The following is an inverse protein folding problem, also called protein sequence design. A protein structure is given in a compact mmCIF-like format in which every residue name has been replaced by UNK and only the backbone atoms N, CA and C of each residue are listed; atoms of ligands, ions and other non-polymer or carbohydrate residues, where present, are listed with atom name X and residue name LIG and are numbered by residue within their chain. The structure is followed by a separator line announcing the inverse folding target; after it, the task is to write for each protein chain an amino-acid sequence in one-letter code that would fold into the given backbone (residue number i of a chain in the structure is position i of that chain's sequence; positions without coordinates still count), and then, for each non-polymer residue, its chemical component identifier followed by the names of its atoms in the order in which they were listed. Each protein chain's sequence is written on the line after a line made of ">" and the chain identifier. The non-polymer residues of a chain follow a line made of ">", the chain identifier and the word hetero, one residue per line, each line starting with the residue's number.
data_IF_048838915460
#
_entry.id   IF_048838915460
#
_cell.length_a   1.000
_cell.length_b   1.000
_cell.length_c   1.000
_cell.angle_alpha   90.00
_cell.angle_beta   90.00
_cell.angle_gamma   90.00
#
_symmetry.space_group_name_H-M   'P 1'
#
loop_
_entity.id
_entity.type
_entity.pdbx_description
1 polymer ?
#
# COMPACT_ATOMS: atom_id res chain seq x y z
N UNK A 1 -11.56 10.17 -19.30
CA UNK A 1 -12.03 10.29 -18.15
C UNK A 1 -13.57 10.52 -18.31
N UNK A 2 -14.42 11.45 -18.76
CA UNK A 2 -15.53 11.26 -18.89
C UNK A 2 -16.39 9.90 -19.76
N UNK A 3 -15.80 9.83 -20.53
CA UNK A 3 -16.12 8.57 -21.17
C UNK A 3 -16.09 6.91 -20.13
N UNK A 4 -15.11 7.27 -19.35
CA UNK A 4 -15.06 5.87 -18.13
C UNK A 4 -15.95 6.49 -16.95
N UNK A 5 -15.71 7.51 -16.65
CA UNK A 5 -17.11 7.99 -15.38
C UNK A 5 -18.50 7.73 -15.91
N UNK A 6 -18.71 7.87 -17.41
CA UNK A 6 -19.93 7.75 -18.14
C UNK A 6 -20.34 6.47 -17.83
N UNK A 7 -19.47 5.14 -18.36
CA UNK A 7 -19.50 4.45 -18.17
C UNK A 7 -19.70 3.26 -17.23
N UNK A 8 -18.76 3.72 -15.77
CA UNK A 8 -19.32 3.65 -14.61
C UNK A 8 -20.68 3.55 -14.13
N UNK A 9 -20.77 5.21 -14.45
CA UNK A 9 -22.56 5.66 -14.19
C UNK A 9 -23.40 4.75 -14.72
N UNK A 10 -23.70 3.71 -16.08
CA UNK A 10 -24.08 3.43 -17.07
C UNK A 10 -24.11 1.62 -16.36
N UNK A 11 -22.85 1.04 -15.83
CA UNK A 11 -22.72 0.04 -15.72
C UNK A 11 -23.07 -0.18 -13.74
N UNK A 12 -23.52 0.67 -12.69
CA UNK A 12 -23.89 1.08 -11.83
C UNK A 12 -25.48 0.85 -11.64
N UNK A 13 -26.16 1.01 -12.86
CA UNK A 13 -27.37 1.11 -12.96
C UNK A 13 -27.65 -0.24 -13.25
N UNK A 14 -26.95 -1.35 -13.75
CA UNK A 14 -27.36 -2.09 -14.58
C UNK A 14 -26.98 -3.54 -13.30
N UNK A 15 -26.46 -3.23 -12.31
CA UNK A 15 -26.15 -4.04 -11.37
C UNK A 15 -27.11 -4.34 -10.09
N UNK A 16 -28.03 -3.07 -10.37
CA UNK A 16 -29.02 -3.03 -9.51
C UNK A 16 -29.63 -4.59 -8.52
N UNK A 17 -29.73 -5.52 -8.83
CA UNK A 17 -30.54 -6.82 -8.87
C UNK A 17 -29.65 -7.63 -7.45
N UNK A 18 -28.29 -7.09 -7.03
CA UNK A 18 -27.54 -7.95 -6.03
C UNK A 18 -27.10 -7.37 -4.69
N UNK A 19 -27.57 -5.81 -4.74
CA UNK A 19 -27.09 -5.41 -3.73
C UNK A 19 -28.04 -4.97 -2.61
N UNK A 20 -27.98 -5.55 -1.34
CA UNK A 20 -28.77 -5.52 0.01
C UNK A 20 -29.62 -3.92 -0.04
N UNK A 21 -30.98 -3.94 0.15
CA UNK A 21 -31.66 -2.22 -0.33
C UNK A 21 -30.94 -1.20 0.56
N UNK A 22 -30.35 -1.84 1.79
CA UNK A 22 -30.36 -1.06 2.76
C UNK A 22 -28.88 -0.22 2.64
N UNK A 23 -28.18 0.15 1.61
CA UNK A 23 -27.11 0.71 0.99
C UNK A 23 -27.48 1.51 -0.17
N UNK A 24 -28.52 1.51 -0.36
CA UNK A 24 -29.35 3.26 -1.18
C UNK A 24 -29.41 4.51 -0.07
N UNK A 25 -28.41 5.47 0.13
CA UNK A 25 -27.87 6.19 0.12
C UNK A 25 -28.87 7.65 -0.84
N UNK A 26 -29.98 8.17 0.12
CA UNK A 26 -30.73 9.03 -1.04
C UNK A 26 -29.85 9.78 -2.10
N UNK A 27 -29.65 9.73 -3.80
CA UNK A 27 -28.97 9.90 -4.44
C UNK A 27 -30.35 11.13 -5.02
N UNK A 28 -31.25 11.76 -4.52
CA UNK A 28 -31.93 12.54 -5.01
C UNK A 28 -32.20 13.59 -3.69
N UNK A 29 -31.84 15.30 -3.94
CA UNK A 29 -32.36 16.07 -3.70
C UNK A 29 -31.89 16.59 -1.91
N UNK A 30 -30.59 16.89 -1.96
CA UNK A 30 -30.33 17.78 -0.57
C UNK A 30 -28.79 18.57 -1.22
N UNK A 31 -28.44 19.25 -2.21
CA UNK A 31 -28.00 20.25 -2.14
C UNK A 31 -27.76 21.10 -1.62
N UNK A 32 -27.70 21.07 -0.08
CA UNK A 32 -27.77 22.13 1.14
C UNK A 32 -27.14 21.45 2.20
N UNK A 33 -25.67 21.77 2.77
CA UNK A 33 -25.20 21.49 4.19
C UNK A 33 -24.27 20.18 3.99
N UNK A 34 -23.15 20.43 3.43
CA UNK A 34 -22.07 19.70 3.53
C UNK A 34 -21.75 20.56 5.25
N UNK A 35 -22.26 19.74 6.25
CA UNK A 35 -20.87 20.01 6.93
C UNK A 35 -19.91 19.15 6.94
N UNK A 36 -19.05 19.82 5.63
CA UNK A 36 -17.42 19.44 5.78
C UNK A 36 -16.48 19.60 7.41
N UNK A 37 -16.27 18.43 7.79
CA UNK A 37 -15.13 18.01 8.74
C UNK A 37 -14.32 19.85 8.20
N UNK A 38 -14.38 20.74 9.18
CA UNK A 38 -13.85 21.92 8.52
C UNK A 38 -12.47 21.97 8.57
N UNK A 39 -11.38 22.25 7.91
CA UNK A 39 -10.04 22.31 7.69
C UNK A 39 -8.97 22.02 9.03
N UNK A 40 -10.29 22.66 10.32
CA UNK A 40 -9.58 22.51 11.59
C UNK A 40 -9.39 21.32 12.48
N UNK A 41 -11.36 20.34 11.89
CA UNK A 41 -11.26 19.22 12.23
C UNK A 41 -9.90 18.29 11.98
N UNK A 42 -10.36 18.48 10.60
CA UNK A 42 -9.12 17.31 10.32
C UNK A 42 -7.53 18.12 10.43
N UNK A 43 -7.66 18.90 10.43
CA UNK A 43 -5.97 19.02 11.41
C UNK A 43 -6.18 19.36 12.79
N UNK A 44 -6.61 18.99 13.54
CA UNK A 44 -6.87 18.78 14.64
C UNK A 44 -6.37 16.66 15.37
N UNK A 45 -7.31 16.08 14.20
CA UNK A 45 -7.73 14.67 14.06
C UNK A 45 -6.12 14.60 13.83
N UNK A 46 -5.42 14.98 12.56
CA UNK A 46 -4.08 14.27 12.25
C UNK A 46 -3.09 14.19 13.12
N UNK A 47 -2.75 15.82 13.87
CA UNK A 47 -2.04 15.89 14.98
C UNK A 47 -2.69 14.99 16.21
N UNK A 48 -3.81 14.76 16.82
CA UNK A 48 -3.69 13.30 17.55
C UNK A 48 -3.28 11.88 17.22
N UNK A 49 -3.41 11.83 15.78
CA UNK A 49 -2.60 10.86 15.43
C UNK A 49 -0.94 10.82 15.15
N UNK A 50 -0.60 11.69 14.61
CA UNK A 50 0.71 12.32 14.77
C UNK A 50 1.40 11.72 16.38
N UNK A 51 0.87 12.52 17.15
CA UNK A 51 0.95 11.74 18.90
C UNK A 51 0.91 10.70 18.94
N UNK A 52 0.09 9.64 18.30
CA UNK A 52 0.24 8.44 18.65
C UNK A 52 1.45 7.70 17.80
N UNK A 53 1.67 7.82 16.86
CA UNK A 53 2.71 7.12 16.11
C UNK A 53 3.80 7.88 16.66
N UNK A 54 3.76 8.88 16.62
CA UNK A 54 4.99 9.12 17.78
C UNK A 54 5.61 8.45 19.20
N UNK A 55 4.55 7.88 19.88
CA UNK A 55 4.90 7.09 21.14
C UNK A 55 4.80 5.74 20.67
N UNK A 56 4.45 5.35 19.79
CA UNK A 56 4.64 3.59 19.11
C UNK A 56 6.02 3.52 18.65
N UNK A 57 6.56 4.94 18.00
CA UNK A 57 7.95 4.45 17.39
C UNK A 57 9.05 4.70 18.36
N UNK A 58 8.97 5.89 19.67
CA UNK A 58 10.04 5.60 20.65
C UNK A 58 9.51 4.84 21.46
N UNK A 59 8.61 3.70 21.86
CA UNK A 59 8.65 2.38 22.33
C UNK A 59 9.38 1.42 21.52
N UNK A 60 9.32 1.54 20.33
CA UNK A 60 10.00 0.47 19.49
C UNK A 60 11.63 1.13 19.48
N UNK A 61 11.75 2.22 19.48
CA UNK A 61 13.40 2.53 19.51
C UNK A 61 13.75 1.65 21.23
N UNK A 62 13.18 1.63 22.06
CA UNK A 62 13.84 0.72 23.61
C UNK A 62 14.05 -0.46 23.03
N UNK A 63 13.15 -1.06 21.90
CA UNK A 63 13.35 -2.26 20.70
C UNK A 63 14.81 -2.48 20.15
N UNK A 64 15.39 -0.83 19.79
CA UNK A 64 16.44 -1.23 19.38
C UNK A 64 17.28 -1.47 20.09
N UNK A 65 18.01 -1.43 21.04
CA UNK A 65 18.52 -2.16 21.85
C UNK A 65 18.92 -3.88 21.83
N UNK A 66 18.34 -4.25 21.12
CA UNK A 66 18.50 -6.02 20.94
C UNK A 66 18.04 -6.16 19.32
N UNK A 67 19.40 -6.61 19.14
CA UNK A 67 20.13 -6.71 17.92
C UNK A 67 19.39 -7.94 17.15
N UNK A 68 18.38 -7.24 16.30
CA UNK A 68 17.08 -8.23 15.66
C UNK A 68 17.72 -8.24 14.13
N UNK A 69 18.59 -9.48 13.92
CA UNK A 69 18.35 -10.40 12.53
C UNK A 69 16.48 -10.71 12.06
N UNK A 70 16.13 -10.68 11.07
CA UNK A 70 15.35 -11.12 10.93
C UNK A 70 14.90 -12.74 11.08
N UNK A 71 14.53 -13.28 11.89
CA UNK A 71 14.45 -14.46 12.58
C UNK A 71 13.52 -14.78 13.04
N UNK A 72 12.53 -14.05 13.04
CA UNK A 72 10.79 -14.24 13.32
C UNK A 72 10.09 -13.86 12.49
N UNK A 73 8.47 -14.30 12.29
CA UNK A 73 7.24 -13.26 11.60
C UNK A 73 7.45 -11.91 12.33
N UNK A 74 7.21 -11.87 13.89
CA UNK A 74 7.16 -10.55 14.50
C UNK A 74 8.07 -9.46 13.68
N UNK A 75 9.49 -10.16 13.14
CA UNK A 75 10.48 -8.93 12.96
C UNK A 75 10.10 -8.09 11.57
N UNK A 76 9.50 -9.44 10.88
CA UNK A 76 9.39 -9.21 9.37
C UNK A 76 7.90 -8.47 9.61
N UNK A 77 6.84 -7.82 10.91
CA UNK A 77 5.87 -7.15 10.78
C UNK A 77 6.59 -5.73 11.01
N UNK A 78 7.54 -5.93 11.88
CA UNK A 78 8.23 -4.64 12.28
C UNK A 78 9.04 -3.88 11.40
N UNK A 79 9.98 -4.81 10.75
CA UNK A 79 10.47 -4.15 8.97
C UNK A 79 9.53 -3.99 8.34
N UNK A 80 8.56 -4.32 7.83
CA UNK A 80 7.53 -3.80 6.98
C UNK A 80 7.09 -2.44 7.34
N UNK A 81 6.50 -2.78 8.73
CA UNK A 81 6.05 -1.24 8.84
C UNK A 81 7.13 -0.14 8.99
N UNK A 82 8.11 -0.33 9.58
CA UNK A 82 9.18 0.87 9.81
C UNK A 82 9.41 1.16 7.97
N UNK A 83 9.62 0.66 7.21
CA UNK A 83 10.05 0.50 5.59
C UNK A 83 8.65 1.38 5.10
N UNK A 84 7.27 1.02 5.31
CA UNK A 84 6.52 2.07 5.11
C UNK A 84 6.67 3.04 5.50
N UNK A 85 6.44 3.75 7.30
CA UNK A 85 6.67 4.37 7.53
C UNK A 85 7.86 5.56 6.98
N UNK A 86 9.11 4.89 6.54
CA UNK A 86 10.11 5.46 6.37
C UNK A 86 9.53 5.85 4.90
N UNK A 87 9.14 5.65 3.60
CA UNK A 87 8.63 5.62 2.73
C UNK A 87 7.46 7.18 2.75
N UNK A 88 6.94 6.60 3.90
CA UNK A 88 5.59 7.71 4.06
C UNK A 88 5.92 9.02 4.49
N UNK A 89 6.75 9.49 5.50
CA UNK A 89 7.72 10.16 5.86
C UNK A 89 8.82 10.69 5.20
N UNK A 90 9.58 10.30 4.32
CA UNK A 90 9.72 11.21 3.10
C UNK A 90 9.16 11.60 2.14
N UNK A 91 7.66 10.88 1.83
CA UNK A 91 6.78 11.42 0.68
C UNK A 91 6.34 12.37 1.47
N UNK A 92 6.00 12.85 2.77
CA UNK A 92 4.80 13.79 3.48
C UNK A 92 5.55 14.01 4.95
N UNK A 93 6.93 14.90 5.33
CA UNK A 93 7.16 15.16 5.82
C UNK A 93 6.53 16.08 7.17
N UNK A 94 5.78 16.78 6.98
CA UNK A 94 4.48 17.76 7.31
C UNK A 94 4.05 17.02 8.52
N UNK A 95 3.85 15.45 8.34
CA UNK A 95 3.45 14.09 9.75
C UNK A 95 4.43 13.81 10.45
N UNK A 96 5.70 14.63 10.26
CA UNK A 96 6.46 14.21 11.87
C UNK A 96 6.20 15.77 12.39
N UNK A 97 5.62 16.54 11.64
CA UNK A 97 5.37 17.93 12.93
C UNK A 97 7.21 18.64 12.79
N UNK A 98 7.19 19.78 13.45
CA UNK A 98 8.08 20.60 13.28
C UNK A 98 9.45 20.44 14.11
N UNK A 99 9.45 19.27 14.37
CA UNK A 99 10.83 19.15 15.03
C UNK A 99 12.13 18.31 13.61
N UNK A 100 13.06 18.45 13.92
CA UNK A 100 13.64 17.93 12.70
C UNK A 100 12.94 16.24 12.28
N UNK A 101 12.90 16.43 11.16
CA UNK A 101 12.72 15.05 10.51
C UNK A 101 13.76 14.00 10.22
N UNK A 102 14.67 14.31 10.43
CA UNK A 102 16.19 13.84 10.47
C UNK A 102 16.13 12.70 11.38
N UNK A 103 15.29 12.93 12.79
CA UNK A 103 16.29 11.87 13.56
C UNK A 103 14.92 10.31 13.36
N UNK A 104 14.18 10.55 13.30
CA UNK A 104 12.99 9.66 13.23
C UNK A 104 12.99 8.68 11.71
N UNK A 105 13.44 9.65 10.40
CA UNK A 105 14.08 8.78 9.08
C UNK A 105 15.19 8.43 9.18
N UNK A 106 16.31 9.12 10.27
CA UNK A 106 17.58 8.15 10.02
C UNK A 106 17.36 6.96 10.79
N UNK A 107 16.49 7.18 12.05
CA UNK A 107 16.63 5.51 12.89
C UNK A 107 15.55 4.40 12.47
N UNK A 108 14.86 5.12 11.44
CA UNK A 108 13.94 4.04 10.34
C UNK A 108 15.25 3.51 9.39
N UNK A 109 15.44 4.21 8.86
CA UNK A 109 16.91 3.60 7.61
C UNK A 109 17.53 3.17 8.35
N UNK A 110 18.19 3.20 9.54
CA UNK A 110 19.02 2.63 10.41
C UNK A 110 18.75 1.20 10.58
N UNK A 111 17.26 1.14 10.56
CA UNK A 111 16.69 -0.31 11.20
C UNK A 111 16.27 -1.12 10.34
N UNK A 112 16.54 -0.84 8.95
CA UNK A 112 16.14 -1.63 8.01
C UNK A 112 17.34 -1.68 6.79
N UNK A 113 18.76 -1.16 7.63
CA UNK A 113 20.15 -1.07 6.95
C UNK A 113 20.90 -2.23 6.99
N UNK A 114 21.04 -3.43 6.41
CA UNK A 114 22.23 -4.64 6.90
C UNK A 114 22.95 -4.07 8.10
N UNK A 115 23.31 -4.31 9.33
CA UNK A 115 24.26 -4.25 10.49
C UNK A 115 26.03 -4.72 9.05
N UNK A 116 26.73 -3.90 10.08
CA UNK A 116 28.33 -4.30 9.42
C UNK A 116 28.66 -5.61 9.39
N UNK A 117 29.19 -5.93 8.01
CA UNK A 117 29.45 -7.54 8.13
C UNK A 117 28.11 -8.63 7.76
N UNK A 118 26.88 -7.97 7.04
CA UNK A 118 25.73 -8.74 7.00
C UNK A 118 25.48 -8.31 5.86
N UNK A 119 25.53 -8.99 4.54
CA UNK A 119 25.18 -8.65 3.54
C UNK A 119 23.55 -8.12 3.20
N UNK A 120 23.28 -7.54 2.35
CA UNK A 120 21.79 -7.26 2.16
C UNK A 120 20.69 -8.35 1.49
N UNK A 121 21.68 -9.27 1.10
CA UNK A 121 20.86 -10.75 0.46
C UNK A 121 20.40 -11.67 2.00
N UNK A 122 21.51 -11.27 2.72
CA UNK A 122 21.43 -12.37 4.01
C UNK A 122 20.38 -11.84 4.99
N UNK A 123 20.44 -10.40 4.95
CA UNK A 123 19.17 -9.71 5.78
C UNK A 123 18.17 -9.75 5.19
N UNK A 124 17.51 -10.24 4.21
CA UNK A 124 16.29 -10.28 3.43
C UNK A 124 15.94 -11.34 3.76
N UNK A 125 17.09 -12.89 4.01
CA UNK A 125 16.44 -14.07 3.66
C UNK A 125 15.61 -14.60 5.00
N UNK A 126 14.99 -15.68 4.25
CA UNK A 126 13.77 -16.10 5.40
C UNK A 126 14.73 -17.34 6.03
N UNK A 127 14.76 -16.80 7.43
CA UNK A 127 15.17 -17.87 8.52
C UNK A 127 15.37 -19.63 8.31
N UNK A 128 14.41 -20.36 7.38
CA UNK A 128 14.50 -21.60 6.94
C UNK A 128 14.95 -22.37 5.77
N UNK A 129 14.86 -21.21 4.80
CA UNK A 129 14.70 -21.34 3.32
C UNK A 129 15.96 -21.23 2.30
N UNK A 130 16.49 -20.62 2.94
CA UNK A 130 17.93 -20.00 1.66
C UNK A 130 17.00 -19.35 0.52
N UNK A 131 15.65 -19.38 1.09
CA UNK A 131 15.30 -18.49 0.14
C UNK A 131 14.58 -16.52 0.11
N UNK A 132 15.25 -15.73 -0.65
CA UNK A 132 15.56 -14.18 -0.30
C UNK A 132 13.43 -13.88 -0.39
N UNK A 133 13.38 -12.48 0.62
CA UNK A 133 12.19 -12.41 0.05
C UNK A 133 12.30 -10.99 -0.39
N UNK A 134 12.12 -11.23 -1.74
CA UNK A 134 11.73 -10.80 -2.92
C UNK A 134 10.99 -9.06 -2.96
N UNK A 135 9.97 -9.30 -2.27
CA UNK A 135 8.80 -8.26 -1.84
C UNK A 135 9.70 -7.63 -0.82
N UNK A 136 9.75 -7.81 0.28
CA UNK A 136 10.57 -7.34 1.32
C UNK A 136 11.65 -6.29 1.08
N UNK A 137 12.31 -7.36 -0.04
CA UNK A 137 14.24 -6.68 -0.35
C UNK A 137 13.68 -6.01 -0.89
N UNK A 138 12.85 -5.85 -2.15
CA UNK A 138 12.91 -4.88 -3.01
C UNK A 138 11.77 -3.36 -2.59
N UNK A 139 11.12 -3.80 -1.47
CA UNK A 139 10.18 -2.58 -0.67
C UNK A 139 11.44 -2.03 -0.63
N UNK A 140 12.10 -2.64 0.64
CA UNK A 140 13.23 -1.94 1.33
C UNK A 140 14.62 -1.13 0.67
N UNK A 141 15.28 -1.58 -0.40
CA UNK A 141 15.94 -1.23 -1.13
C UNK A 141 15.41 0.00 -2.17
N UNK A 142 14.22 -0.24 -2.15
CA UNK A 142 14.07 0.93 -3.31
C UNK A 142 13.35 2.63 -2.58
N UNK A 143 13.34 2.02 -0.98
CA UNK A 143 12.83 3.06 -0.45
C UNK A 143 14.55 3.87 0.28
N UNK A 144 15.01 3.34 0.58
CA UNK A 144 16.50 3.31 1.07
C UNK A 144 17.03 4.17 0.03
N UNK A 145 17.05 3.92 -1.14
CA UNK A 145 17.47 4.53 -2.39
C UNK A 145 16.87 6.17 -2.48
N UNK A 146 15.41 6.07 -2.50
CA UNK A 146 14.32 7.17 -2.46
C UNK A 146 15.29 8.01 -1.57
N UNK A 147 15.18 7.24 -0.28
CA UNK A 147 15.61 8.32 0.58
C UNK A 147 17.37 8.82 0.75
N UNK A 148 18.00 8.52 -0.09
CA UNK A 148 19.64 8.72 0.06
C UNK A 148 20.27 7.71 1.18
N UNK A 149 19.79 6.67 1.56
CA UNK A 149 20.50 5.96 2.23
C UNK A 149 21.04 4.67 1.86
N UNK A 150 20.59 4.81 0.87
CA UNK A 150 21.53 3.26 -0.06
C UNK A 150 22.47 4.07 -1.35
N UNK A 151 23.02 3.78 -1.60
CA UNK A 151 24.10 3.87 -2.95
C UNK A 151 23.29 2.91 -3.92
N UNK A 152 23.31 3.30 -5.28
CA UNK A 152 23.18 3.00 -6.29
C UNK A 152 24.19 1.43 -6.70
N UNK A 153 25.20 1.49 -6.69
CA UNK A 153 25.52 0.40 -6.98
C UNK A 153 25.67 -1.33 -6.35
N UNK A 154 25.37 -0.81 -5.07
CA UNK A 154 24.83 -1.79 -3.80
C UNK A 154 23.41 -2.75 -4.41
N UNK A 155 22.43 -1.66 -4.62
CA UNK A 155 21.20 -1.82 -5.00
C UNK A 155 21.13 -2.20 -5.89
N UNK A 156 21.97 -2.19 -7.37
CA UNK A 156 22.10 -2.78 -8.56
C UNK A 156 22.24 -4.25 -8.66
N UNK A 157 23.51 -4.84 -8.03
CA UNK A 157 23.51 -6.00 -7.82
C UNK A 157 22.47 -7.07 -7.24
N UNK A 158 21.84 -6.72 -6.17
CA UNK A 158 20.99 -7.16 -5.73
C UNK A 158 19.51 -7.50 -6.58
N UNK A 159 19.54 -6.09 -7.11
CA UNK A 159 18.46 -6.00 -7.90
C UNK A 159 18.21 -7.00 -9.09
N UNK A 160 19.50 -6.95 -9.73
CA UNK A 160 19.54 -8.19 -10.68
C UNK A 160 19.33 -9.32 -9.93
N UNK A 161 20.06 -10.05 -8.75
CA UNK A 161 19.79 -11.16 -8.60
C UNK A 161 18.10 -11.54 -8.14
N UNK A 162 17.41 -10.85 -7.70
CA UNK A 162 15.87 -10.29 -7.38
C UNK A 162 15.07 -10.93 -8.89
N UNK A 163 15.81 -10.08 -10.23
CA UNK A 163 15.28 -10.27 -11.15
C UNK A 163 15.67 -11.42 -11.39
N UNK A 164 16.34 -12.47 -11.34
CA UNK A 164 16.56 -13.92 -12.22
C UNK A 164 15.98 -14.64 -11.40
N UNK A 165 15.49 -14.41 -9.81
CA UNK A 165 15.04 -15.42 -8.74
C UNK A 165 13.52 -15.12 -9.47
N UNK A 166 13.20 -13.79 -9.61
CA UNK A 166 11.49 -13.73 -9.91
C UNK A 166 11.65 -14.60 -11.56
N UNK A 167 11.93 -14.49 -12.53
CA UNK A 167 12.49 -15.18 -13.97
C UNK A 167 11.95 -16.30 -14.04
N UNK A 168 13.12 -16.93 -12.46
CA UNK A 168 12.56 -18.70 -12.83
C UNK A 168 11.61 -18.86 -11.83
N UNK A 169 10.93 -18.24 -10.98
CA UNK A 169 9.49 -18.20 -10.68
C UNK A 169 8.55 -18.74 -12.02
N UNK A 170 8.75 -17.32 -12.56
CA UNK A 170 7.80 -17.79 -14.56
C UNK A 170 8.34 -18.76 -15.10
N UNK A 171 9.22 -19.37 -15.16
CA UNK A 171 9.96 -20.44 -15.87
C UNK A 171 9.33 -21.46 -15.30
N UNK A 172 9.44 -21.65 -14.28
CA UNK A 172 8.55 -23.01 -13.04
C UNK A 172 6.99 -23.05 -13.49
N UNK A 173 6.47 -21.60 -13.82
CA UNK A 173 5.00 -22.38 -14.35
C UNK A 173 4.83 -22.50 -15.50
N UNK A 174 5.82 -22.78 -16.33
CA UNK A 174 5.31 -22.75 -17.96
C UNK A 174 5.75 -24.22 -17.84
N UNK A 175 6.51 -25.39 -16.78
CA UNK A 175 7.00 -26.49 -16.94
C UNK A 175 5.76 -27.27 -16.25
N UNK A 176 5.10 -26.83 -15.29
CA UNK A 176 4.23 -27.23 -13.79
C UNK A 176 3.01 -27.31 -14.40
N UNK A 177 2.08 -28.10 -15.53
CA UNK A 177 0.87 -27.84 -15.67
C UNK A 177 -0.45 -27.83 -14.76
N UNK A 178 0.04 -28.05 -13.35
CA UNK A 178 -0.99 -27.98 -12.40
C UNK A 178 0.02 -28.25 -10.54
N UNK A 179 -0.57 -27.41 -9.97
CA UNK A 179 -0.89 -26.91 -8.33
C UNK A 179 -0.41 -26.36 -7.70
N UNK A 180 1.12 -25.83 -7.90
CA UNK A 180 1.59 -24.81 -6.53
C UNK A 180 2.57 -23.71 -7.54
N UNK A 181 2.49 -22.81 -8.34
CA UNK A 181 3.13 -21.51 -8.42
C UNK A 181 2.40 -20.25 -8.27
N UNK A 182 2.77 -20.00 -6.97
CA UNK A 182 2.24 -18.82 -5.68
C UNK A 182 3.16 -17.27 -6.52
N UNK A 183 3.17 -16.76 -7.95
CA UNK A 183 3.78 -15.92 -8.16
C UNK A 183 2.75 -14.57 -7.51
N UNK A 184 3.55 -14.11 -6.08
CA UNK A 184 2.47 -12.97 -6.07
C UNK A 184 3.03 -11.66 -6.61
N UNK A 185 1.57 -10.87 -7.16
CA UNK A 185 1.57 -9.76 -7.62
C UNK A 185 2.08 -8.23 -7.11
N UNK A 186 2.18 -8.57 -5.72
CA UNK A 186 2.47 -7.11 -5.12
C UNK A 186 4.11 -7.30 -4.99
N UNK A 187 4.58 -8.70 -4.50
CA UNK A 187 6.04 -8.93 -5.03
C UNK A 187 6.73 -8.14 -6.26
N UNK A 188 6.03 -8.72 -7.27
CA UNK A 188 6.16 -8.36 -8.53
C UNK A 188 5.85 -6.63 -8.66
N UNK A 189 5.16 -6.19 -8.37
CA UNK A 189 4.76 -4.52 -8.11
C UNK A 189 6.53 -3.97 -7.27
N UNK A 190 6.86 -4.91 -6.29
CA UNK A 190 8.02 -3.84 -5.80
C UNK A 190 9.21 -4.21 -6.29
N UNK A 191 8.87 -5.32 -6.78
CA UNK A 191 10.89 -5.02 -7.96
C UNK A 191 10.34 -4.73 -8.99
N UNK A 192 9.77 -4.29 -10.06
CA UNK A 192 9.27 -4.10 -11.21
C UNK A 192 9.36 -2.42 -11.06
N UNK A 193 9.08 -1.78 -9.59
CA UNK A 193 9.78 -0.61 -8.96
C UNK A 193 10.80 -0.07 -9.15
N UNK A 194 11.93 -0.95 -8.18
CA UNK A 194 12.88 -1.08 -8.07
C UNK A 194 14.05 -1.55 -9.67
N UNK A 195 13.33 -1.94 -10.25
CA UNK A 195 13.83 -1.91 -11.68
C UNK A 195 13.81 -0.71 -12.42
N UNK A 196 12.98 -0.15 -12.36
CA UNK A 196 12.87 1.26 -12.54
C UNK A 196 13.28 2.17 -12.67
N UNK A 197 13.68 2.30 -10.76
CA UNK A 197 14.63 3.57 -10.30
C UNK A 197 15.98 3.03 -10.53
N UNK A 198 16.13 1.75 -11.13
CA UNK A 198 17.76 1.52 -11.56
C UNK A 198 18.01 1.87 -13.16
N UNK A 199 16.74 2.53 -13.55
CA UNK A 199 17.07 2.17 -15.25
C UNK A 199 17.38 1.08 -15.60
N UNK A 200 17.21 -0.49 -14.84
CA UNK A 200 16.96 -1.47 -15.46
C UNK A 200 15.97 -2.31 -16.07
N UNK A 201 15.08 -1.22 -17.06
CA UNK A 201 14.04 -1.72 -17.58
C UNK A 201 13.81 -2.50 -18.86
N UNK A 202 15.88 -3.28 -19.25
CA UNK A 202 15.59 -3.76 -20.19
C UNK A 202 15.32 -5.35 -19.86
N UNK A 203 14.19 -6.24 -20.55
CA UNK A 203 13.75 -7.19 -19.82
C UNK A 203 12.78 -7.53 -18.75
N UNK A 204 11.64 -6.30 -18.49
CA UNK A 204 10.84 -6.31 -17.85
C UNK A 204 9.44 -6.40 -18.36
N UNK A 205 9.25 -6.92 -19.16
CA UNK A 205 8.25 -7.38 -20.19
C UNK A 205 7.41 -8.29 -19.59
N UNK A 206 7.92 -9.40 -18.77
CA UNK A 206 7.37 -10.31 -18.47
C UNK A 206 7.09 -10.24 -17.20
N UNK A 207 7.22 -9.12 -16.49
CA UNK A 207 6.65 -8.77 -15.23
C UNK A 207 5.46 -8.03 -15.37
N UNK A 208 5.83 -6.62 -16.44
CA UNK A 208 4.31 -6.27 -16.90
C UNK A 208 3.32 -6.78 -17.35
N UNK A 209 3.63 -8.14 -17.99
CA UNK A 209 2.66 -8.75 -18.59
C UNK A 209 1.70 -9.28 -17.76
N UNK A 210 2.56 -10.16 -16.89
CA UNK A 210 1.89 -10.89 -15.42
C UNK A 210 1.02 -9.85 -15.00
N UNK A 211 1.86 -8.80 -14.49
CA UNK A 211 1.06 -7.79 -13.39
C UNK A 211 -0.82 -7.13 -14.42
N UNK A 212 -0.37 -6.55 -15.96
CA UNK A 212 -1.25 -6.39 -16.70
C UNK A 212 -2.87 -7.23 -16.51
N UNK A 213 -1.75 -8.22 -16.97
CA UNK A 213 -3.14 -10.13 -17.15
C UNK A 213 -3.72 -10.00 -16.05
N UNK A 214 -2.96 -9.78 -14.49
CA UNK A 214 -3.59 -10.00 -13.13
C UNK A 214 -4.54 -8.80 -12.78
N UNK A 215 -4.10 -7.69 -13.05
CA UNK A 215 -5.31 -6.70 -13.11
C UNK A 215 -6.31 -6.41 -14.37
N UNK A 216 -6.23 -7.31 -15.18
CA UNK A 216 -7.44 -7.44 -16.03
C UNK A 216 -8.62 -7.78 -16.01
N UNK A 217 -8.22 -9.51 -15.65
CA UNK A 217 -8.93 -10.63 -15.10
C UNK A 217 -9.19 -10.08 -13.66
N UNK A 218 -8.80 -9.38 -13.23
CA UNK A 218 -9.24 -8.92 -11.74
C UNK A 218 -8.66 -10.48 -10.81
N UNK A 219 -7.90 -10.92 -10.71
CA UNK A 219 -7.14 -12.18 -10.31
C UNK A 219 -7.13 -11.95 -8.90
N UNK A 220 -6.46 -10.47 -8.48
CA UNK A 220 -6.23 -9.57 -7.07
C UNK A 220 -7.34 -9.73 -6.19
N UNK A 221 -8.74 -9.55 -6.80
CA UNK A 221 -10.09 -9.84 -5.79
C UNK A 221 -10.46 -11.38 -5.25
N UNK A 222 -10.23 -12.32 -5.63
CA UNK A 222 -10.10 -13.86 -5.62
C UNK A 222 -9.77 -14.70 -4.57
N UNK A 223 -8.53 -13.87 -3.91
CA UNK A 223 -7.65 -14.40 -2.96
C UNK A 223 -8.18 -15.20 -1.63
N UNK A 224 -8.89 -15.83 -1.86
CA UNK A 224 -9.34 -16.52 -0.63
C UNK A 224 -9.06 -17.99 -1.09
N UNK A 225 -8.04 -18.44 0.22
CA UNK A 225 -7.63 -19.53 0.35
C UNK A 225 -6.42 -20.47 -0.85
N UNK A 226 -5.83 -20.08 -1.98
CA UNK A 226 -4.89 -20.48 -2.25
C UNK A 226 -3.74 -20.43 -2.19
N UNK A 227 -3.08 -19.05 -2.06
CA UNK A 227 -1.81 -18.84 -1.88
C UNK A 227 -1.46 -18.66 -0.29
N UNK A 228 -0.01 -18.71 0.08
CA UNK A 228 0.70 -18.96 1.28
C UNK A 228 0.92 -17.22 1.49
N UNK A 229 1.07 -16.37 0.93
CA UNK A 229 1.04 -14.94 0.92
C UNK A 229 -0.11 -14.33 0.65
N UNK A 230 -1.73 -13.69 0.73
CA UNK A 230 -3.01 -13.33 0.05
C UNK A 230 -2.73 -11.80 0.76
N UNK A 231 -2.78 -11.19 -0.23
CA UNK A 231 -3.08 -9.30 -0.45
C UNK A 231 -4.15 -8.73 -0.12
N UNK A 232 -4.56 -7.60 0.17
CA UNK A 232 -6.05 -7.25 0.06
C UNK A 232 -5.66 -6.76 -1.09
N UNK A 233 -6.91 -6.98 -1.88
CA UNK A 233 -7.01 -5.81 -3.44
C UNK A 233 -6.67 -4.59 -3.15
N UNK A 234 -6.63 -3.88 -2.61
CA UNK A 234 -6.37 -2.34 -2.21
C UNK A 234 -4.94 -2.24 -1.89
N UNK A 235 -4.49 -2.65 -1.11
CA UNK A 235 -2.77 -3.00 -1.25
C UNK A 235 -2.21 -3.16 -3.03
N UNK A 236 -2.73 -4.11 -3.58
CA UNK A 236 -2.29 -4.90 -4.73
C UNK A 236 -2.15 -3.66 -5.69
N UNK A 237 -3.29 -2.92 -5.85
CA UNK A 237 -3.98 -1.46 -6.58
C UNK A 237 -2.74 -0.52 -5.73
N UNK A 238 -2.33 -0.35 -4.61
CA UNK A 238 -1.79 0.55 -4.65
C UNK A 238 -0.32 0.55 -4.65
N UNK A 239 0.32 -1.10 -4.44
CA UNK A 239 2.01 -1.70 -5.00
C UNK A 239 2.04 -0.88 -6.27
N UNK A 240 1.30 -1.57 -6.61
CA UNK A 240 1.12 -1.26 -9.01
C UNK A 240 1.07 -0.25 -9.13
N UNK A 241 -0.09 0.84 -8.56
CA UNK A 241 0.17 2.43 -8.78
C UNK A 241 1.64 2.87 -8.13
N UNK A 242 2.40 2.75 -7.36
CA UNK A 242 3.80 3.30 -6.76
C UNK A 242 4.85 2.66 -7.54
N UNK A 243 4.43 1.55 -8.49
CA UNK A 243 5.14 0.55 -9.41
C UNK A 243 5.68 1.45 -10.70
N UNK A 244 4.33 1.90 -11.05
CA UNK A 244 4.10 3.09 -12.69
C UNK A 244 4.10 4.25 -12.39
N UNK A 245 3.78 4.93 -11.60
CA UNK A 245 3.27 6.40 -11.54
C UNK A 245 5.15 6.94 -11.76
N UNK A 246 5.87 6.74 -11.19
CA UNK A 246 7.05 7.07 -11.90
C UNK A 246 7.76 7.40 -13.12
N UNK A 247 7.23 6.03 -13.95
CA UNK A 247 8.01 5.66 -15.11
C UNK A 247 6.76 5.88 -16.22
N UNK A 248 6.86 6.85 -17.22
CA UNK A 248 5.65 7.20 -18.15
C UNK A 248 5.59 6.31 -19.16
N UNK A 249 5.77 5.15 -19.97
CA UNK A 249 5.34 4.26 -20.82
C UNK A 249 5.13 3.36 -19.65
N UNK A 250 5.05 2.78 -18.37
CA UNK A 250 4.47 1.98 -17.64
C UNK A 250 3.54 2.74 -16.99
N UNK A 251 3.62 3.70 -17.00
CA UNK A 251 1.83 4.77 -16.72
C UNK A 251 1.16 4.82 -17.67
N UNK A 252 1.43 5.13 -18.61
CA UNK A 252 0.67 5.09 -20.05
C UNK A 252 -0.12 3.60 -20.26
N UNK A 253 0.59 2.39 -20.00
CA UNK A 253 0.33 1.41 -20.23
C UNK A 253 -1.13 0.85 -18.75
N UNK A 254 -0.86 1.26 -17.79
CA UNK A 254 -1.56 0.65 -16.73
C UNK A 254 -2.61 1.64 -16.54
N UNK A 255 -2.44 2.94 -16.56
CA UNK A 255 -3.08 3.63 -16.12
C UNK A 255 -5.05 3.66 -16.16
N UNK A 256 -5.21 3.49 -17.58
CA UNK A 256 -6.88 3.66 -17.61
C UNK A 256 -7.39 2.18 -16.65
N UNK A 257 -6.74 1.62 -17.12
CA UNK A 257 -7.89 -0.04 -16.38
C UNK A 257 -7.17 0.05 -14.84
N UNK A 258 -6.39 0.15 -14.60
CA UNK A 258 -6.09 0.54 -12.88
C UNK A 258 -6.34 1.94 -12.20
N UNK A 259 -7.07 2.71 -12.89
CA UNK A 259 -7.78 3.98 -12.38
C UNK A 259 -9.75 3.57 -12.35
N UNK A 260 -9.62 2.57 -13.25
CA UNK A 260 -10.82 1.80 -13.54
C UNK A 260 -11.49 1.06 -12.20
N UNK A 261 -10.28 0.26 -12.01
CA UNK A 261 -9.93 -0.66 -11.02
C UNK A 261 -10.21 -0.01 -9.90
N UNK A 262 -9.74 0.63 -9.66
CA UNK A 262 -9.74 1.49 -8.33
C UNK A 262 -10.86 2.25 -7.64
N UNK A 263 -11.69 2.86 -8.45
CA UNK A 263 -12.91 3.55 -8.87
C UNK A 263 -13.78 2.56 -8.84
N UNK A 264 -14.16 0.87 -9.18
CA UNK A 264 -14.65 0.12 -8.54
C UNK A 264 -15.28 -0.20 -7.55
N UNK A 265 -13.84 0.34 -6.94
CA UNK A 265 -13.63 -0.65 -5.21
C UNK A 265 -14.07 1.18 -4.28
N UNK A 266 -14.35 2.11 -5.04
CA UNK A 266 -14.88 3.42 -4.10
C UNK A 266 -15.72 2.75 -3.25
N UNK A 267 -15.68 3.80 -1.88
CA UNK A 267 -17.71 2.81 -1.45
C UNK A 267 -17.49 1.62 -0.85
N UNK A 268 -16.81 0.06 -1.02
CA UNK A 268 -16.00 -0.38 -0.48
C UNK A 268 -14.93 -0.87 0.31
N UNK A 269 -15.66 -1.28 1.54
CA UNK A 269 -15.28 -2.12 2.73
C UNK A 269 -14.71 -3.25 2.84
N UNK A 270 -13.57 -3.63 2.35
CA UNK A 270 -13.25 -5.19 2.45
C UNK A 270 -11.98 -5.73 3.81
N UNK A 271 -12.72 -5.23 5.24
CA UNK A 271 -12.03 -5.25 6.05
C UNK A 271 -11.82 -7.78 5.96
N UNK A 272 -11.22 -8.00 6.01
CA UNK A 272 -11.00 -9.22 5.99
C UNK A 272 -11.45 -9.62 7.38
N UNK A 273 -12.22 -10.93 7.28
CA UNK A 273 -13.41 -11.43 8.62
C UNK A 273 -12.09 -11.43 9.75
N UNK A 274 -12.22 -10.83 10.99
CA UNK A 274 -11.73 -10.96 12.39
C UNK A 274 -12.36 -11.91 12.66
N UNK A 275 -12.12 -13.28 12.67
CA UNK A 275 -12.64 -14.09 13.38
C UNK A 275 -13.34 -13.52 15.08
N UNK A 276 -14.48 -13.73 14.92
CA UNK A 276 -15.27 -13.30 16.02
C UNK A 276 -15.06 -12.30 17.05
N UNK A 277 -15.97 -11.62 16.79
CA UNK A 277 -16.06 -10.42 17.46
C UNK A 277 -15.06 -8.34 17.21
N UNK A 278 -14.45 -8.85 15.93
CA UNK A 278 -13.84 -7.56 15.60
C UNK A 278 -14.23 -7.08 14.52
N UNK A 279 -15.21 -6.07 14.60
CA UNK A 279 -15.26 -5.52 13.16
C UNK A 279 -14.16 -4.89 12.42
N UNK A 280 -13.49 -5.46 11.39
CA UNK A 280 -12.90 -4.85 10.42
C UNK A 280 -12.63 -3.63 10.19
N UNK A 281 -11.60 -3.04 10.21
CA UNK A 281 -11.95 -1.73 10.44
C UNK A 281 -11.07 -0.87 9.02
N UNK A 282 -11.98 -0.50 7.88
CA UNK A 282 -11.92 -0.58 5.91
C UNK A 282 -10.70 0.23 6.02
N UNK A 283 -9.95 1.04 7.32
CA UNK A 283 -9.58 2.80 6.88
C UNK A 283 -8.18 2.13 6.47
N UNK A 284 -6.98 0.65 6.02
CA UNK A 284 -5.98 0.83 5.52
C UNK A 284 -6.60 0.77 3.58
N UNK A 285 -7.43 0.01 3.35
CA UNK A 285 -8.20 0.02 2.12
C UNK A 285 -8.53 1.48 1.61
N UNK A 286 -9.06 1.78 2.42
CA UNK A 286 -9.82 3.38 2.04
C UNK A 286 -8.58 4.31 1.57
N UNK A 287 -7.57 4.27 2.69
CA UNK A 287 -6.44 5.15 2.57
C UNK A 287 -5.65 4.50 1.25
N UNK A 288 -5.69 3.72 1.03
CA UNK A 288 -4.57 2.69 -0.46
C UNK A 288 -5.16 3.66 -1.24
N UNK A 289 -6.74 3.69 -1.28
CA UNK A 289 -7.36 4.03 -2.60
C UNK A 289 -7.34 5.63 -2.52
N UNK A 290 -7.51 6.25 -2.13
CA UNK A 290 -7.15 7.79 -1.65
C UNK A 290 -5.44 8.20 -2.10
N UNK A 291 -4.60 7.13 -1.50
CA UNK A 291 -3.31 7.48 -1.79
C UNK A 291 -2.64 7.18 -3.26
N UNK A 292 -3.26 6.18 -3.90
CA UNK A 292 -3.49 5.55 -5.11
C UNK A 292 -3.84 6.96 -6.35
N UNK A 293 -4.83 7.48 -6.02
CA UNK A 293 -5.85 8.26 -6.54
C UNK A 293 -5.12 9.80 -6.73
N UNK A 294 -4.31 10.16 -5.39
CA UNK A 294 -3.36 10.85 -5.28
C UNK A 294 -2.40 10.78 -6.47
N UNK A 295 -1.26 9.97 -6.40
CA UNK A 295 -0.64 9.28 -7.04
C UNK A 295 -0.66 9.84 -8.74
N UNK A 296 -1.17 9.11 -8.73
CA UNK A 296 -2.32 9.17 -10.53
C UNK A 296 -2.45 10.44 -10.96
N UNK A 297 -2.66 11.73 -9.95
CA UNK A 297 -2.72 12.99 -10.20
C UNK A 297 -4.36 13.30 -10.51
N UNK A 298 -5.30 12.19 -9.74
CA UNK A 298 -6.88 12.18 -9.82
C UNK A 298 -7.24 13.18 -9.02
N UNK A 299 -6.69 12.86 -7.86
CA UNK A 299 -7.60 14.29 -6.97
C UNK A 299 -7.20 15.76 -7.19
N UNK A 300 -6.56 15.88 -7.64
CA UNK A 300 -6.30 17.40 -8.75
C UNK A 300 -7.49 18.09 -9.61
N UNK A 301 -8.49 17.04 -9.78
CA UNK A 301 -9.02 17.22 -11.17
C UNK A 301 -10.72 17.64 -10.72
N UNK A 302 -10.88 18.63 -11.16
CA UNK A 302 -12.47 19.15 -10.73
C UNK A 302 -13.79 18.77 -11.67
N UNK A 303 -14.06 17.65 -10.36
CA UNK A 303 -14.80 16.94 -11.22
C UNK A 303 -16.26 16.83 -9.55
N UNK A 304 -16.85 16.78 -9.99
CA UNK A 304 -18.31 17.22 -8.19
C UNK A 304 -18.54 15.82 -7.87
N UNK A 305 -18.37 14.75 -9.24
CA UNK A 305 -19.03 13.28 -9.07
C UNK A 305 -17.62 12.99 -7.99
N UNK A 306 -16.45 12.94 -8.39
CA UNK A 306 -14.92 12.83 -7.73
C UNK A 306 -14.91 13.38 -6.01
N UNK A 307 -15.07 14.47 -6.15
CA UNK A 307 -15.57 14.99 -4.80
C UNK A 307 -16.47 14.33 -4.02
N UNK A 308 -16.99 14.10 -4.81
CA UNK A 308 -18.37 13.37 -3.77
C UNK A 308 -18.02 11.54 -3.42
N UNK A 309 -17.24 11.16 -4.38
CA UNK A 309 -16.77 9.60 -3.88
C UNK A 309 -15.59 9.87 -2.81
N UNK A 310 -14.66 10.63 -3.35
CA UNK A 310 -13.58 10.91 -2.25
C UNK A 310 -13.84 11.49 -0.62
N UNK A 311 -14.95 12.10 -0.69
CA UNK A 311 -15.49 11.88 0.74
C UNK A 311 -16.16 10.86 1.18
N UNK A 312 -16.22 10.21 0.84
CA UNK A 312 -17.06 9.04 0.98
C UNK A 312 -16.03 7.87 2.06
N UNK A 313 -14.79 8.25 1.05
CA UNK A 313 -13.65 7.71 2.07
C UNK A 313 -13.00 8.31 3.10
N UNK A 314 -12.82 9.61 3.15
CA UNK A 314 -12.42 10.32 3.90
C UNK A 314 -13.39 10.31 5.20
N UNK A 315 -15.26 10.30 4.71
CA UNK A 315 -15.70 10.01 5.74
C UNK A 315 -15.55 8.82 6.88
N UNK A 316 -15.50 7.50 5.65
CA UNK A 316 -14.88 6.48 6.56
C UNK A 316 -13.45 6.47 7.49
N UNK A 317 -12.72 7.26 7.08
CA UNK A 317 -11.51 7.20 7.74
C UNK A 317 -12.36 8.14 9.26
N UNK A 318 -12.56 9.41 8.74
CA UNK A 318 -13.22 9.52 10.57
C UNK A 318 -14.07 9.12 11.45
N UNK A 319 -14.85 7.92 10.75
CA UNK A 319 -15.72 7.14 11.09
C UNK A 319 -14.95 6.72 12.45
N UNK A 320 -13.52 5.75 11.38
CA UNK A 320 -12.91 4.67 12.36
C UNK A 320 -11.95 5.04 12.97
N UNK A 321 -11.62 6.48 12.89
CA UNK A 321 -10.40 6.82 14.02
C UNK A 321 -10.74 6.92 15.94
N UNK A 322 -10.26 6.47 16.32
CA UNK A 322 -10.34 5.62 17.62
C UNK A 322 -10.29 7.39 18.64
N UNK A 323 -10.11 7.36 19.78
CA UNK A 323 -9.95 8.14 20.71
C UNK A 323 -8.63 8.64 21.16
N UNK A 324 -7.88 7.99 20.71
CA UNK A 324 -6.06 8.04 21.64
C UNK A 324 -5.74 8.53 20.20
N UNK A 325 -6.31 8.48 18.60
CA UNK A 325 -5.76 9.46 17.17
C UNK A 325 -5.57 7.93 16.68
N UNK A 326 -5.53 6.99 16.86
CA UNK A 326 -5.69 5.76 16.14
C UNK A 326 -6.29 5.24 15.06
N UNK A 327 -6.14 4.27 14.16
CA UNK A 327 -7.02 3.65 13.23
C UNK A 327 -7.17 2.27 14.08
N UNK A 328 -8.25 1.44 14.17
CA UNK A 328 -8.45 -0.05 14.22
C UNK A 328 -7.80 -1.03 13.50
N UNK A 329 -7.51 -2.11 14.35
CA UNK A 329 -6.83 -3.09 13.37
C UNK A 329 -7.35 -3.69 11.70
N UNK A 330 -6.47 -3.52 11.19
CA UNK A 330 -6.79 -3.95 9.96
C UNK A 330 -5.32 -4.51 9.65
N UNK A 331 -5.78 -4.98 7.99
CA UNK A 331 -4.28 -6.52 7.46
C UNK A 331 -4.35 -5.84 6.08
N UNK A 332 -3.35 -5.71 5.58
CA UNK A 332 -2.34 -5.14 4.10
C UNK A 332 -2.29 -7.01 3.77
N UNK A 333 -2.36 -7.84 4.18
CA UNK A 333 -2.26 -9.11 3.86
C UNK A 333 -2.31 -10.45 4.98
N UNK A 334 -1.93 -11.85 4.95
CA UNK A 334 -2.35 -12.90 5.55
C UNK A 334 -1.14 -13.70 4.76
N UNK A 335 -0.37 -14.69 5.81
CA UNK A 335 0.95 -14.89 5.55
C UNK A 335 0.49 -16.42 6.55
N UNK A 336 0.26 -17.71 5.33
CA UNK A 336 -0.29 -18.65 6.28
C UNK A 336 -1.46 -18.65 7.18
N UNK A 337 -2.21 -18.08 7.18
CA UNK A 337 -3.53 -18.03 8.01
C UNK A 337 -3.24 -16.83 8.91
N UNK A 338 -2.00 -15.85 9.23
CA UNK A 338 -1.83 -14.71 10.13
C UNK A 338 -1.66 -13.48 9.20
N UNK A 339 -2.44 -12.58 10.50
CA UNK A 339 -2.35 -11.84 9.34
C UNK A 339 -1.77 -10.41 9.69
N UNK A 340 -1.18 -9.53 8.93
CA UNK A 340 -0.37 -8.83 8.93
C UNK A 340 -0.73 -7.51 8.35
N UNK A 341 -0.48 -6.82 8.88
CA UNK A 341 -1.20 -5.05 9.35
C UNK A 341 -1.20 -4.60 10.95
N UNK A 342 -1.76 -3.77 11.55
CA UNK A 342 -1.95 -3.20 12.42
C UNK A 342 -2.37 -2.11 12.59
N UNK A 343 -2.61 -1.47 13.93
CA UNK A 343 -3.32 -0.42 14.25
C UNK A 343 -2.25 0.79 13.69
N UNK A 344 -0.57 0.23 13.73
CA UNK A 344 0.45 1.40 13.64
C UNK A 344 0.10 1.85 11.98
N UNK A 345 0.38 0.88 11.15
CA UNK A 345 0.19 0.69 9.50
C UNK A 345 -1.04 1.51 9.16
N UNK A 346 -2.26 0.89 9.74
CA UNK A 346 -3.49 1.60 9.42
C UNK A 346 -3.39 3.28 9.89
N UNK A 347 -3.11 3.59 10.61
CA UNK A 347 -2.81 4.91 10.90
C UNK A 347 -1.87 5.71 10.37
N UNK A 348 -0.78 5.02 9.95
CA UNK A 348 0.15 5.72 9.37
C UNK A 348 -0.28 5.93 7.89
N UNK A 349 -1.02 4.90 7.41
CA UNK A 349 -2.06 5.19 5.67
C UNK A 349 -2.91 6.05 6.21
N UNK A 350 -3.91 6.13 6.95
CA UNK A 350 -4.88 7.18 7.46
C UNK A 350 -4.14 8.63 7.28
N UNK A 351 -3.60 8.54 7.95
CA UNK A 351 -2.52 10.15 7.83
C UNK A 351 -2.44 10.30 6.66
N UNK A 352 -1.03 9.36 5.93
CA UNK A 352 -0.66 10.33 4.89
C UNK A 352 -2.13 10.35 3.82
N UNK A 353 -3.01 9.74 3.86
CA UNK A 353 -4.00 9.83 2.70
C UNK A 353 -4.64 11.27 3.01
N UNK A 354 -5.01 11.74 4.70
CA UNK A 354 -5.59 12.69 5.21
C UNK A 354 -4.57 13.75 4.50
N UNK A 355 -3.23 13.81 4.70
CA UNK A 355 -2.55 14.94 4.46
C UNK A 355 -2.66 15.33 3.28
N UNK A 356 -2.58 14.65 1.85
CA UNK A 356 -3.56 15.28 0.94
C UNK A 356 -4.93 15.96 0.52
N UNK A 357 -5.83 15.51 1.48
CA UNK A 357 -6.92 15.75 1.37
C UNK A 357 -6.51 17.03 2.59
N UNK A 358 -6.27 17.81 2.94
CA UNK A 358 -5.79 18.92 3.57
C UNK A 358 -5.08 20.06 3.05
N UNK A 359 -4.52 19.80 2.28
CA UNK A 359 -3.51 20.48 0.98
C UNK A 359 -4.26 20.86 -0.19
N UNK A 360 -5.67 20.00 0.04
CA UNK A 360 -6.80 20.89 -1.31
C UNK A 360 -7.75 21.53 -0.51
N UNK A 361 -7.45 23.14 -0.89
CA UNK A 361 -8.14 24.50 -0.67
C UNK A 361 -8.93 25.09 -1.47
#
# INVERSE_FOLDING_TARGET
>A
MEAILKDLIDSTSKHKESVPRQFYFNLSSSSRNWNEPTSFHLVQRLKHAQAYLQKHFQECQEFQSRTLYIKTKENEKEILTSILALDIYHNCPQLLGNEEPTEMKSLLAEFITPLDGISMQDFFMYKNSNLININLTSLAISVLLETGNLAEPPARTIAELLKEEMLKKFQSISEDSTENCDINAVECCNLLRLLYQLDMSGNVEEIQDFLYAYLDNRIYEDNEDSINISFSPDAFLYFLTRAVVCYPSAEELFRDLLLQRIFDRLGQGFGFEIKEDVEACPAIDSSMRLVSLHCLGILHEDSALLRRLMAGEVKMLLRWQQKDGSWGLDRICKIEGNAFGGTEISSLFAMFALSFICEYK
#
